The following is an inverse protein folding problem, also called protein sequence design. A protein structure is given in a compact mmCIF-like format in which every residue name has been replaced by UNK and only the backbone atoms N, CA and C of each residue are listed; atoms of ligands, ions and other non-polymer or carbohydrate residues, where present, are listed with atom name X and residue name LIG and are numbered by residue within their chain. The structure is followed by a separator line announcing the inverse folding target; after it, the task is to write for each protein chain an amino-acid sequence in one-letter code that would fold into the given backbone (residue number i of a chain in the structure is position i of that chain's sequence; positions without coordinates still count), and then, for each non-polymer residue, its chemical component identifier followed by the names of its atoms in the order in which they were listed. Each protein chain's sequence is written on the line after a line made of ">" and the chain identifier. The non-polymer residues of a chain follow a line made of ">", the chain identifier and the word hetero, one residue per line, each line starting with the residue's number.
data_IF_150457883046
#
_entry.id   IF_150457883046
#
_cell.length_a   1.000
_cell.length_b   1.000
_cell.length_c   1.000
_cell.angle_alpha   90.00
_cell.angle_beta   90.00
_cell.angle_gamma   90.00
#
_symmetry.space_group_name_H-M   'P 1'
#
loop_
_entity.id
_entity.type
_entity.pdbx_description
1 polymer ?
#
# COMPACT_ATOMS: atom_id res chain seq x y z
N UNK A 1 -5.35 -28.89 41.97
CA UNK A 1 -5.96 -27.45 42.04
C UNK A 1 -6.93 -27.21 40.66
N UNK A 2 -8.34 -26.87 40.72
CA UNK A 2 -8.91 -26.67 39.87
C UNK A 2 -8.47 -25.34 38.75
N UNK A 3 -7.83 -25.04 37.77
CA UNK A 3 -8.32 -23.55 37.25
C UNK A 3 -9.39 -23.14 36.85
N UNK A 4 -9.94 -22.61 37.05
CA UNK A 4 -11.41 -21.98 36.31
C UNK A 4 -11.43 -20.49 35.25
N UNK A 5 -12.25 -20.69 34.52
CA UNK A 5 -12.50 -19.34 33.35
C UNK A 5 -13.71 -18.94 34.10
N UNK A 6 -13.58 -17.72 34.40
CA UNK A 6 -15.24 -17.14 34.83
C UNK A 6 -15.69 -16.35 33.77
N UNK A 7 -16.70 -17.33 33.11
CA UNK A 7 -17.82 -17.04 32.26
C UNK A 7 -19.43 -16.46 32.62
N UNK A 8 -19.34 -17.56 33.97
CA UNK A 8 -20.90 -16.72 35.09
C UNK A 8 -19.90 -16.38 36.29
N UNK A 9 -20.29 -14.75 36.88
CA UNK A 9 -19.99 -14.83 38.34
C UNK A 9 -20.68 -15.20 39.07
N UNK A 10 -20.12 -15.40 40.50
CA UNK A 10 -20.36 -16.10 41.85
C UNK A 10 -21.86 -15.45 42.01
N UNK A 11 -22.60 -16.14 42.02
CA UNK A 11 -23.60 -16.05 42.19
C UNK A 11 -24.26 -15.11 41.21
N UNK A 12 -24.20 -15.20 40.08
CA UNK A 12 -24.91 -15.05 39.14
C UNK A 12 -26.68 -14.49 39.14
N UNK A 13 -27.12 -15.82 39.69
CA UNK A 13 -28.69 -15.72 39.45
C UNK A 13 -29.45 -15.44 40.50
N UNK A 14 -28.48 -15.38 41.90
CA UNK A 14 -28.64 -15.07 43.28
C UNK A 14 -28.92 -13.70 43.81
N UNK A 15 -29.27 -13.49 45.22
CA UNK A 15 -29.77 -12.45 45.91
C UNK A 15 -28.32 -11.99 45.43
N UNK A 16 -28.15 -10.49 45.57
CA UNK A 16 -26.68 -10.05 45.83
C UNK A 16 -27.08 -8.06 46.02
N UNK A 17 -26.05 -7.84 46.86
CA UNK A 17 -26.21 -5.95 47.26
C UNK A 17 -25.27 -5.65 46.45
N UNK A 18 -25.59 -4.08 45.96
CA UNK A 18 -24.25 -3.54 45.08
C UNK A 18 -23.02 -3.12 45.94
N UNK A 19 -21.89 -3.52 45.80
CA UNK A 19 -20.93 -2.87 46.86
C UNK A 19 -20.69 -1.38 46.49
N UNK A 20 -21.14 -0.41 47.72
CA UNK A 20 -20.94 0.84 47.22
C UNK A 20 -19.25 1.10 47.71
N UNK A 21 -19.30 2.33 46.37
CA UNK A 21 -17.59 2.69 46.09
C UNK A 21 -17.16 3.71 47.57
N UNK A 22 -18.05 4.22 47.87
CA UNK A 22 -17.79 5.79 48.92
C UNK A 22 -18.60 5.03 50.20
N UNK A 23 -17.95 5.02 51.52
CA UNK A 23 -18.29 4.94 53.04
C UNK A 23 -20.15 5.66 53.37
N UNK A 24 -20.31 4.45 53.65
CA UNK A 24 -22.03 4.63 53.64
C UNK A 24 -22.07 5.13 55.04
N UNK A 25 -23.00 5.81 55.27
CA UNK A 25 -23.40 6.60 56.85
C UNK A 25 -24.11 5.42 57.87
N UNK A 26 -24.58 4.54 56.70
CA UNK A 26 -25.36 3.45 58.35
C UNK A 26 -24.06 2.65 58.17
N UNK A 27 -22.77 2.72 58.05
CA UNK A 27 -21.47 2.08 58.68
C UNK A 27 -21.61 0.64 57.49
N UNK A 28 -22.64 0.57 56.38
CA UNK A 28 -22.48 -1.07 56.13
C UNK A 28 -21.02 -0.77 54.94
N UNK A 29 -20.85 -1.98 54.50
CA UNK A 29 -19.57 -2.35 53.61
C UNK A 29 -19.45 -1.61 52.43
N UNK A 30 -18.07 -1.36 51.95
CA UNK A 30 -17.78 -0.75 50.77
C UNK A 30 -16.41 -0.53 50.46
N UNK A 31 -16.49 -0.29 49.26
CA UNK A 31 -14.71 -0.49 48.84
C UNK A 31 -14.04 0.29 49.55
N UNK A 32 -14.23 1.67 50.34
CA UNK A 32 -13.40 2.42 51.17
C UNK A 32 -13.44 1.98 52.68
N UNK A 33 -14.33 1.31 53.48
CA UNK A 33 -14.15 1.27 54.22
C UNK A 33 -13.61 -0.41 54.47
N UNK A 34 -13.94 -1.45 53.53
CA UNK A 34 -14.34 -2.46 53.63
C UNK A 34 -15.60 -2.60 54.75
N UNK A 35 -15.28 -4.26 55.41
CA UNK A 35 -16.30 -4.89 56.80
C UNK A 35 -16.20 -3.23 57.77
N UNK A 36 -16.97 -2.76 58.21
CA UNK A 36 -16.67 -1.63 59.68
C UNK A 36 -16.63 -2.48 60.23
N UNK A 37 -16.18 -2.03 61.70
CA UNK A 37 -16.55 -2.29 63.47
C UNK A 37 -17.71 -2.77 63.72
N UNK A 38 -18.54 -2.19 63.25
CA UNK A 38 -19.97 -2.70 63.67
C UNK A 38 -20.15 -4.08 63.37
N UNK A 39 -19.72 -4.73 62.06
CA UNK A 39 -19.38 -6.32 61.70
C UNK A 39 -18.79 -7.26 63.11
N UNK A 40 -17.96 -6.58 63.83
CA UNK A 40 -17.08 -7.28 65.09
C UNK A 40 -17.64 -7.16 66.38
N UNK A 41 -19.04 -6.59 66.62
CA UNK A 41 -19.62 -6.16 67.63
C UNK A 41 -20.23 -7.48 67.85
N UNK A 42 -20.19 -7.77 69.51
CA UNK A 42 -21.31 -8.83 69.56
C UNK A 42 -22.87 -8.28 69.52
N UNK A 43 -23.30 -9.47 68.91
CA UNK A 43 -24.71 -9.79 68.61
C UNK A 43 -25.61 -9.45 69.68
N UNK A 44 -25.74 -9.01 70.61
CA UNK A 44 -26.67 -8.17 71.61
C UNK A 44 -26.61 -6.61 71.53
N UNK A 45 -25.05 -6.16 70.79
CA UNK A 45 -25.34 -4.74 70.88
C UNK A 45 -26.48 -4.06 69.66
N UNK A 46 -27.08 -2.81 69.51
CA UNK A 46 -27.81 -2.62 69.02
C UNK A 46 -27.22 -2.31 67.08
N UNK A 47 -25.80 -1.96 67.52
CA UNK A 47 -25.02 -1.45 65.86
C UNK A 47 -24.25 -2.76 65.57
N UNK A 48 -24.82 -3.81 66.01
CA UNK A 48 -24.42 -4.77 65.65
C UNK A 48 -24.76 -5.13 63.60
N UNK A 49 -23.69 -5.78 62.65
CA UNK A 49 -24.28 -5.80 61.70
C UNK A 49 -23.52 -7.77 61.24
N UNK A 50 -24.51 -8.18 61.24
CA UNK A 50 -23.96 -9.46 60.40
C UNK A 50 -23.40 -9.60 59.90
N UNK A 51 -22.31 -10.27 58.81
CA UNK A 51 -22.21 -10.55 57.43
C UNK A 51 -23.41 -11.15 56.70
N UNK A 52 -24.06 -10.46 55.98
CA UNK A 52 -25.09 -10.69 55.20
C UNK A 52 -24.20 -11.59 54.00
N UNK A 53 -25.63 -12.59 53.33
CA UNK A 53 -25.25 -13.07 52.30
C UNK A 53 -25.30 -12.64 50.88
N UNK A 54 -26.20 -11.68 51.06
CA UNK A 54 -26.51 -10.85 49.65
C UNK A 54 -24.99 -10.03 49.34
N UNK A 55 -24.53 -8.69 50.45
CA UNK A 55 -23.50 -8.28 50.27
C UNK A 55 -22.29 -8.90 50.14
N UNK A 56 -22.12 -10.29 50.73
CA UNK A 56 -21.10 -11.52 50.23
C UNK A 56 -21.36 -11.87 48.98
N UNK A 57 -22.36 -12.39 48.80
CA UNK A 57 -22.70 -12.37 46.86
C UNK A 57 -22.26 -11.19 45.92
N UNK A 58 -22.71 -10.14 46.70
CA UNK A 58 -22.62 -9.03 45.34
C UNK A 58 -20.60 -9.04 45.62
N UNK A 59 -19.73 -8.74 46.31
CA UNK A 59 -18.43 -8.71 46.62
C UNK A 59 -17.79 -9.78 45.09
N UNK A 60 -18.23 -11.23 45.84
CA UNK A 60 -17.55 -12.52 45.01
C UNK A 60 -18.05 -12.37 43.80
N UNK A 61 -19.54 -11.79 43.38
CA UNK A 61 -19.61 -11.46 42.56
C UNK A 61 -19.35 -10.45 41.20
N UNK A 62 -18.86 -9.86 41.76
CA UNK A 62 -17.97 -8.19 41.25
C UNK A 62 -16.33 -8.53 40.97
N UNK A 63 -15.71 -9.62 41.62
CA UNK A 63 -14.49 -9.49 41.54
C UNK A 63 -14.04 -11.01 40.65
N UNK A 64 -15.48 -11.70 40.41
CA UNK A 64 -15.36 -13.09 39.47
C UNK A 64 -15.80 -12.06 38.21
N UNK A 65 -16.66 -11.19 38.01
CA UNK A 65 -17.29 -10.43 36.62
C UNK A 65 -16.23 -9.93 36.90
N UNK A 66 -15.35 -9.42 36.89
CA UNK A 66 -13.72 -8.59 36.68
C UNK A 66 -12.78 -9.26 35.85
N UNK A 67 -12.82 -10.43 37.00
CA UNK A 67 -11.41 -11.64 36.52
C UNK A 67 -11.71 -12.02 35.54
N UNK A 68 -13.52 -12.45 35.65
CA UNK A 68 -13.59 -13.18 34.10
C UNK A 68 -13.97 -12.84 32.41
N UNK A 69 -13.97 -11.29 32.90
CA UNK A 69 -13.59 -10.03 31.69
C UNK A 69 -12.35 -10.29 31.30
N UNK A 70 -11.50 -10.22 32.36
CA UNK A 70 -9.53 -9.93 31.89
C UNK A 70 -9.14 -11.68 31.46
N UNK A 71 -9.56 -12.65 32.24
CA UNK A 71 -9.58 -14.28 31.34
C UNK A 71 -9.91 -14.47 30.30
N UNK A 72 -11.08 -13.76 29.96
CA UNK A 72 -11.69 -14.31 28.29
C UNK A 72 -11.22 -13.42 27.50
N UNK A 73 -10.98 -12.03 27.27
CA UNK A 73 -10.28 -10.82 26.97
C UNK A 73 -9.45 -10.74 26.54
N UNK A 74 -8.13 -11.22 28.04
CA UNK A 74 -6.70 -10.77 28.27
C UNK A 74 -6.33 -9.57 28.57
N UNK A 75 -7.84 -8.40 28.53
CA UNK A 75 -7.89 -7.15 28.85
C UNK A 75 -9.28 -6.28 29.75
N UNK A 76 -8.88 -5.71 30.73
CA UNK A 76 -10.47 -5.09 31.10
C UNK A 76 -10.98 -4.60 29.96
N UNK A 77 -12.65 -4.86 29.95
CA UNK A 77 -13.30 -4.74 29.07
C UNK A 77 -13.60 -2.90 29.14
N UNK A 78 -13.50 -2.11 27.82
CA UNK A 78 -14.01 -1.15 28.23
C UNK A 78 -15.19 -0.20 28.91
N UNK A 79 -15.20 0.76 30.30
CA UNK A 79 -16.05 1.48 30.67
C UNK A 79 -15.75 2.58 30.92
N UNK A 80 -17.22 3.54 31.14
CA UNK A 80 -16.53 5.06 31.55
C UNK A 80 -16.13 5.15 33.18
N UNK A 81 -15.01 5.54 33.14
CA UNK A 81 -14.43 5.62 34.76
C UNK A 81 -14.30 6.87 35.02
N UNK A 82 -14.28 7.19 36.18
CA UNK A 82 -14.38 8.75 37.70
C UNK A 82 -12.75 8.83 36.80
N UNK A 83 -12.00 10.02 36.43
CA UNK A 83 -10.53 10.59 36.30
C UNK A 83 -10.22 9.77 34.97
N UNK A 84 -11.01 8.95 33.75
CA UNK A 84 -10.78 8.39 32.65
C UNK A 84 -9.34 7.24 33.61
N UNK A 85 -9.03 6.58 31.65
CA UNK A 85 -7.71 5.37 31.48
C UNK A 85 -6.34 6.21 32.01
N UNK A 86 -5.47 5.61 32.36
CA UNK A 86 -4.39 5.66 32.67
C UNK A 86 -3.70 6.15 30.81
N UNK A 87 -2.39 6.43 30.63
CA UNK A 87 -1.64 5.93 29.32
C UNK A 87 -1.02 5.46 29.59
N UNK A 88 -1.00 4.42 28.21
CA UNK A 88 -1.08 2.98 28.13
C UNK A 88 -1.87 1.84 28.58
N UNK A 89 -2.92 2.77 29.02
CA UNK A 89 -4.17 1.28 29.68
C UNK A 89 -4.46 0.79 28.84
N UNK A 90 -4.88 -0.82 28.65
CA UNK A 90 -4.91 -1.25 27.67
C UNK A 90 -6.95 -2.28 27.87
N UNK A 91 -7.41 -2.07 27.16
CA UNK A 91 -8.94 -2.28 26.99
C UNK A 91 -9.52 -2.87 26.03
N UNK A 92 -10.51 -3.93 25.88
CA UNK A 92 -11.07 -4.28 25.06
C UNK A 92 -12.34 -4.02 25.09
N UNK A 93 -12.52 -3.42 23.98
CA UNK A 93 -13.61 -2.75 23.31
C UNK A 93 -14.44 -3.19 21.61
N UNK A 94 -15.50 -2.96 21.39
CA UNK A 94 -15.80 -3.47 20.07
C UNK A 94 -15.63 -4.74 19.28
N UNK A 95 -14.65 -5.86 19.86
CA UNK A 95 -13.55 -6.84 19.60
C UNK A 95 -12.84 -6.60 19.21
N UNK A 96 -11.94 -4.99 19.54
CA UNK A 96 -10.26 -4.80 19.13
C UNK A 96 -9.81 -4.68 20.53
N UNK A 97 -8.71 -4.36 20.25
CA UNK A 97 -7.48 -3.90 22.13
C UNK A 97 -7.24 -2.64 21.80
N UNK A 98 -7.61 -1.90 22.46
CA UNK A 98 -7.39 -0.49 22.02
C UNK A 98 -5.97 -0.24 23.45
N UNK A 99 -5.34 0.71 23.00
CA UNK A 99 -4.20 1.87 24.13
C UNK A 99 -4.49 3.39 24.13
N UNK A 100 -5.00 3.27 25.50
CA UNK A 100 -4.82 4.91 26.07
C UNK A 100 -3.79 6.18 25.37
N UNK A 101 -3.57 6.76 24.76
CA UNK A 101 -2.87 7.69 23.95
C UNK A 101 -2.16 8.74 24.96
N UNK A 102 -3.10 8.81 25.83
CA UNK A 102 -3.11 10.07 27.29
C UNK A 102 -3.34 9.50 28.18
N UNK A 103 -3.08 10.13 29.15
CA UNK A 103 -3.16 10.16 30.73
C UNK A 103 -4.66 10.71 30.97
N UNK A 104 -5.75 10.10 32.03
CA UNK A 104 -7.23 10.41 32.50
C UNK A 104 -8.15 10.39 31.09
N UNK A 105 -8.02 9.46 30.20
CA UNK A 105 -8.46 9.36 29.02
C UNK A 105 -9.93 9.14 29.09
N UNK A 106 -11.15 10.02 29.05
CA UNK A 106 -12.41 9.57 29.49
C UNK A 106 -12.79 9.16 28.20
N UNK A 107 -12.40 9.41 26.88
CA UNK A 107 -13.03 9.23 25.50
C UNK A 107 -13.42 7.64 25.40
N UNK A 108 -14.74 7.47 24.48
CA UNK A 108 -14.83 6.42 23.50
C UNK A 108 -13.72 5.50 22.87
N UNK A 109 -13.29 4.33 22.64
CA UNK A 109 -12.53 4.21 21.82
C UNK A 109 -13.12 3.84 20.38
N UNK A 110 -12.50 3.52 19.33
CA UNK A 110 -13.18 4.49 17.82
C UNK A 110 -13.99 5.15 17.66
N UNK A 111 -14.42 5.80 18.40
CA UNK A 111 -15.20 7.28 17.69
C UNK A 111 -14.28 8.15 17.20
N UNK A 112 -14.75 9.20 16.15
CA UNK A 112 -13.82 10.10 15.95
C UNK A 112 -13.33 11.19 16.68
N UNK A 113 -12.12 11.60 16.74
CA UNK A 113 -11.56 12.41 17.66
C UNK A 113 -11.02 11.33 19.24
N UNK A 114 -11.23 10.42 19.15
CA UNK A 114 -10.83 9.55 20.52
C UNK A 114 -9.34 9.36 20.71
N UNK A 115 -8.85 9.04 21.95
CA UNK A 115 -7.62 9.00 22.18
C UNK A 115 -7.01 7.89 22.62
N UNK A 116 -7.60 7.09 21.84
CA UNK A 116 -7.14 5.65 21.85
C UNK A 116 -6.44 5.07 20.21
N UNK A 117 -5.12 4.57 20.52
CA UNK A 117 -4.80 3.76 19.39
C UNK A 117 -5.37 2.00 19.05
N UNK A 118 -5.56 1.92 18.35
CA UNK A 118 -6.19 0.38 18.06
C UNK A 118 -4.83 -0.60 17.86
N UNK A 119 -4.70 -1.34 19.07
CA UNK A 119 -3.36 -2.17 18.70
C UNK A 119 -3.82 -3.40 17.49
N UNK A 120 -5.02 -3.66 16.63
CA UNK A 120 -5.04 -4.34 15.38
C UNK A 120 -4.13 -3.38 14.60
N UNK A 121 -4.24 -2.32 14.57
CA UNK A 121 -3.89 -1.12 13.69
C UNK A 121 -2.24 -1.23 14.20
N UNK A 122 -1.78 -1.80 15.31
CA UNK A 122 -0.01 -1.38 15.37
C UNK A 122 0.30 -2.67 14.79
N UNK A 123 -0.13 -3.71 14.09
CA UNK A 123 1.11 -4.72 13.45
C UNK A 123 0.57 -5.07 11.96
N UNK A 124 1.54 -4.74 10.97
CA UNK A 124 1.37 -4.90 9.77
C UNK A 124 0.63 -5.90 9.15
N UNK A 125 -0.67 -6.36 8.87
CA UNK A 125 -1.28 -7.81 8.45
C UNK A 125 -0.96 -7.85 7.42
N UNK A 126 -0.37 -9.42 7.72
CA UNK A 126 0.08 -10.62 6.33
C UNK A 126 -1.03 -10.98 6.21
N UNK A 127 -1.26 -11.41 4.78
CA UNK A 127 -2.26 -12.43 4.12
C UNK A 127 -1.78 -13.39 3.21
N UNK A 128 -2.08 -14.61 2.95
CA UNK A 128 -1.84 -15.16 1.77
C UNK A 128 -1.56 -14.48 0.55
N UNK A 129 -2.82 -14.66 0.02
CA UNK A 129 -3.58 -13.45 -1.18
C UNK A 129 -3.86 -11.88 -0.95
N UNK A 130 -3.89 -10.95 -1.62
CA UNK A 130 -4.57 -9.77 -1.50
C UNK A 130 -5.64 -9.97 -0.94
N UNK A 131 -6.09 -9.32 0.16
CA UNK A 131 -7.48 -9.11 0.47
C UNK A 131 -8.57 -8.50 -0.47
N UNK A 132 -9.89 -8.84 -0.38
CA UNK A 132 -10.72 -8.09 -1.06
C UNK A 132 -11.88 -7.16 -0.44
N UNK A 133 -11.31 -6.93 0.80
CA UNK A 133 -11.66 -5.67 1.97
C UNK A 133 -10.79 -5.42 2.79
N UNK A 134 -11.20 -4.27 3.04
CA UNK A 134 -9.95 -3.13 3.78
C UNK A 134 -9.87 -3.52 5.36
N UNK A 135 -8.57 -4.50 5.97
CA UNK A 135 -8.27 -4.86 6.85
C UNK A 135 -6.78 -3.86 7.42
N UNK A 136 -6.85 -3.02 7.27
CA UNK A 136 -5.65 -1.96 7.17
C UNK A 136 -5.40 -0.95 6.46
N UNK A 137 -4.28 -0.20 6.68
CA UNK A 137 -3.83 0.71 5.17
C UNK A 137 -3.27 0.36 4.58
N UNK A 138 -2.14 -0.27 5.09
CA UNK A 138 -1.51 -1.62 4.32
C UNK A 138 -1.74 -3.06 4.74
N UNK A 139 -1.00 -3.72 3.75
CA UNK A 139 -0.88 -5.35 4.19
C UNK A 139 0.13 -6.02 3.63
N UNK A 140 1.36 -7.26 3.70
CA UNK A 140 1.96 -8.05 2.94
C UNK A 140 1.44 -8.88 2.65
N UNK A 141 1.92 -9.64 1.43
CA UNK A 141 1.09 -10.14 0.76
C UNK A 141 1.96 -11.36 0.20
N UNK A 142 1.84 -12.50 0.85
CA UNK A 142 3.07 -13.04 0.93
C UNK A 142 2.90 -13.57 -0.65
N UNK A 143 2.10 -14.35 -1.57
CA UNK A 143 2.18 -14.83 -2.89
C UNK A 143 2.39 -13.77 -4.31
N UNK A 144 2.56 -12.07 -3.29
CA UNK A 144 3.13 -10.83 -4.22
C UNK A 144 4.69 -10.77 -3.41
N UNK A 145 4.86 -11.08 -2.51
CA UNK A 145 5.93 -11.03 -1.61
C UNK A 145 6.45 -9.37 -1.50
N UNK A 146 5.16 -8.69 -1.57
CA UNK A 146 5.30 -6.89 -1.81
C UNK A 146 4.59 -6.74 -0.55
N UNK A 147 4.68 -5.49 -0.04
CA UNK A 147 3.79 -4.57 0.74
C UNK A 147 2.70 -3.72 0.24
N UNK A 148 1.69 -3.91 0.25
CA UNK A 148 0.46 -3.30 -0.66
C UNK A 148 -0.26 -2.28 0.08
N UNK A 149 -1.18 -1.37 -0.79
CA UNK A 149 -2.15 -0.51 0.06
C UNK A 149 -2.91 -0.14 -0.21
N UNK A 150 -4.07 -0.15 0.92
CA UNK A 150 -5.36 0.11 0.08
C UNK A 150 -5.50 1.33 -0.63
N UNK A 151 -5.83 1.68 -1.65
CA UNK A 151 -5.54 2.79 -2.57
C UNK A 151 -6.84 2.27 -3.19
N UNK A 152 -6.96 3.58 -4.14
CA UNK A 152 -7.95 4.42 -5.05
C UNK A 152 -7.27 4.34 -5.96
N UNK A 153 -7.38 3.94 -7.61
CA UNK A 153 -6.40 4.20 -8.88
C UNK A 153 -7.69 4.07 -9.91
N UNK A 154 -7.94 5.16 -10.13
CA UNK A 154 -9.44 5.51 -11.17
C UNK A 154 -10.61 5.41 -10.12
N UNK A 155 -11.32 4.32 -10.92
CA UNK A 155 -12.66 4.00 -10.67
C UNK A 155 -12.29 2.40 -9.91
N UNK A 156 -11.52 2.30 -9.54
CA UNK A 156 -11.18 1.34 -8.86
C UNK A 156 -10.39 1.03 -7.02
N UNK A 157 -10.95 0.72 -6.16
CA UNK A 157 -10.35 0.93 -4.82
C UNK A 157 -9.93 -0.79 -4.15
N UNK A 158 -8.89 -0.81 -3.93
CA UNK A 158 -8.28 -2.17 -3.20
C UNK A 158 -6.84 -2.43 -2.76
N UNK A 159 -6.10 -3.51 -2.25
CA UNK A 159 -4.63 -3.38 -1.94
C UNK A 159 -3.49 -3.52 -3.40
N UNK A 160 -3.33 -2.45 -3.82
CA UNK A 160 -2.32 -2.44 -4.95
C UNK A 160 -0.84 -1.83 -4.26
N UNK A 161 0.52 -2.47 -5.15
CA UNK A 161 1.36 -1.79 -4.73
C UNK A 161 1.12 0.01 -5.27
N UNK A 162 2.19 0.74 -4.22
CA UNK A 162 1.99 2.42 -5.27
C UNK A 162 2.54 2.36 -6.72
N UNK A 163 3.73 1.31 -6.90
CA UNK A 163 4.45 1.60 -7.83
C UNK A 163 3.56 0.39 -9.56
N UNK A 164 2.40 -0.01 -9.14
CA UNK A 164 2.14 -1.03 -9.69
C UNK A 164 1.65 -0.29 -11.35
N UNK A 165 2.38 -1.20 -12.15
CA UNK A 165 2.30 -0.35 -13.70
C UNK A 165 3.50 0.15 -14.01
N UNK A 166 4.92 0.71 -13.18
CA UNK A 166 6.39 0.82 -13.22
C UNK A 166 6.83 -0.48 -14.15
N UNK A 167 8.06 0.39 -14.70
CA UNK A 167 8.57 -0.86 -15.26
C UNK A 167 9.91 -0.75 -14.67
N UNK A 168 9.80 -2.40 -14.53
CA UNK A 168 11.34 -3.02 -13.27
C UNK A 168 12.55 -3.69 -14.38
N UNK A 169 13.37 -3.73 -14.49
CA UNK A 169 14.37 -4.45 -14.89
C UNK A 169 14.76 -5.49 -14.23
N UNK A 170 14.48 -6.62 -14.89
CA UNK A 170 14.80 -7.86 -14.71
C UNK A 170 16.29 -8.43 -14.25
N UNK A 171 16.60 -8.96 -13.67
CA UNK A 171 17.57 -9.69 -13.51
C UNK A 171 17.85 -11.26 -13.59
N UNK A 172 16.12 -12.22 -13.44
CA UNK A 172 16.26 -13.22 -13.29
C UNK A 172 15.74 -13.52 -14.57
N UNK A 173 16.05 -15.46 -14.99
CA UNK A 173 15.20 -16.16 -16.36
C UNK A 173 13.71 -16.22 -16.35
N UNK A 174 13.07 -15.74 -15.24
CA UNK A 174 11.83 -15.44 -14.84
C UNK A 174 11.28 -14.51 -14.62
N UNK A 175 10.07 -14.35 -13.75
CA UNK A 175 9.31 -13.18 -13.18
C UNK A 175 9.12 -13.57 -12.20
N UNK A 176 9.61 -12.59 -10.92
CA UNK A 176 9.76 -13.19 -9.72
C UNK A 176 8.14 -12.67 -9.34
N UNK A 177 7.70 -13.38 -8.22
CA UNK A 177 6.46 -12.96 -7.43
C UNK A 177 5.71 -11.68 -7.44
N UNK A 178 6.19 -10.50 -7.37
CA UNK A 178 5.81 -9.36 -7.85
C UNK A 178 5.75 -8.50 -8.89
N UNK A 179 5.65 -9.82 -9.82
CA UNK A 179 6.47 -8.96 -11.43
C UNK A 179 5.73 -9.42 -12.50
N UNK A 180 5.19 -8.92 -13.56
CA UNK A 180 4.66 -9.93 -14.81
C UNK A 180 5.66 -9.30 -15.77
N UNK A 181 5.39 -10.22 -17.14
CA UNK A 181 6.61 -10.28 -18.33
C UNK A 181 5.34 -8.56 -19.08
N UNK A 182 6.24 -8.27 -19.55
CA UNK A 182 6.04 -6.69 -20.21
C UNK A 182 6.78 -7.11 -21.99
N UNK A 183 5.78 -8.56 -22.21
CA UNK A 183 5.97 -9.24 -23.20
C UNK A 183 4.96 -9.00 -24.62
N UNK A 184 3.68 -8.36 -24.22
CA UNK A 184 2.27 -8.46 -24.46
C UNK A 184 1.88 -9.56 -24.33
N UNK A 185 2.02 -10.32 -23.14
CA UNK A 185 0.98 -11.51 -22.13
C UNK A 185 -0.16 -11.17 -22.30
N UNK A 186 -1.64 -11.41 -22.12
CA UNK A 186 -2.68 -11.49 -22.15
C UNK A 186 -3.46 -11.92 -20.65
N UNK A 187 -3.94 -10.78 -19.65
CA UNK A 187 -3.81 -10.91 -18.24
C UNK A 187 -5.30 -10.96 -17.66
N UNK A 188 -5.47 -11.60 -16.67
CA UNK A 188 -7.45 -11.58 -16.43
C UNK A 188 -6.98 -10.52 -15.95
N UNK A 189 -8.72 -9.63 -16.11
CA UNK A 189 -8.68 -8.35 -14.69
C UNK A 189 -9.08 -8.62 -13.61
N UNK A 190 -9.35 -9.89 -13.10
CA UNK A 190 -9.43 -10.76 -12.03
C UNK A 190 -8.60 -10.81 -11.10
N UNK A 191 -7.73 -10.80 -11.77
CA UNK A 191 -6.23 -11.24 -11.23
C UNK A 191 -5.81 -10.02 -11.18
N UNK A 192 -5.22 -9.28 -12.21
CA UNK A 192 -4.64 -8.12 -12.02
C UNK A 192 -5.51 -6.83 -12.26
N UNK A 193 -6.40 -6.21 -10.93
CA UNK A 193 -7.38 -5.57 -11.55
C UNK A 193 -6.69 -3.80 -10.86
N UNK A 194 -5.89 -3.95 -10.00
CA UNK A 194 -5.09 -2.43 -9.82
C UNK A 194 -4.60 -2.14 -11.18
N UNK A 195 -3.60 -3.11 -11.76
CA UNK A 195 -2.64 -3.35 -13.22
C UNK A 195 -3.51 -2.13 -14.17
N UNK A 196 -5.03 -3.27 -14.59
CA UNK A 196 -6.07 -2.72 -15.31
C UNK A 196 -5.78 -1.22 -15.33
N UNK A 197 -6.54 -1.51 -14.11
CA UNK A 197 -6.71 0.22 -13.47
C UNK A 197 -5.59 1.35 -13.59
N UNK A 198 -4.71 1.09 -13.24
CA UNK A 198 -3.51 2.03 -13.96
C UNK A 198 -3.41 2.29 -15.35
N UNK A 199 -3.48 1.50 -16.29
CA UNK A 199 -3.55 1.68 -17.56
C UNK A 199 -4.41 2.67 -17.51
N UNK A 200 -5.81 2.18 -17.24
CA UNK A 200 -6.68 3.00 -17.78
C UNK A 200 -6.37 4.10 -17.56
N UNK A 201 -6.74 4.37 -15.90
CA UNK A 201 -6.51 5.80 -15.00
C UNK A 201 -5.04 6.75 -16.02
N UNK A 202 -3.88 5.99 -16.16
CA UNK A 202 -3.07 6.96 -16.54
C UNK A 202 -3.12 7.28 -18.12
N UNK A 203 -4.35 6.83 -18.95
CA UNK A 203 -4.67 7.15 -20.44
C UNK A 203 -3.95 6.24 -20.91
N UNK A 204 -3.06 5.51 -20.46
CA UNK A 204 -1.94 4.37 -21.46
C UNK A 204 -2.70 2.88 -21.82
N UNK A 205 -4.31 2.62 -21.66
CA UNK A 205 -5.05 1.92 -21.91
C UNK A 205 -5.48 1.88 -23.28
N UNK A 206 -5.31 1.47 -24.35
CA UNK A 206 -6.06 1.62 -26.28
C UNK A 206 -6.89 0.11 -26.40
N UNK A 207 -8.14 0.94 -27.26
CA UNK A 207 -8.12 -0.09 -28.14
C UNK A 207 -7.90 -1.05 -28.58
N UNK A 208 -8.07 -2.65 -28.33
CA UNK A 208 -7.35 -3.58 -29.05
C UNK A 208 -6.68 -3.34 -30.47
N UNK A 209 -7.20 -3.08 -31.53
CA UNK A 209 -6.65 -2.67 -32.53
C UNK A 209 -5.54 -1.25 -32.74
N UNK A 210 -5.53 -0.52 -31.57
CA UNK A 210 -4.92 0.23 -31.45
C UNK A 210 -3.41 -0.03 -30.50
N UNK A 211 -3.03 -1.21 -30.06
CA UNK A 211 -2.32 -1.93 -29.74
C UNK A 211 -0.81 -2.36 -30.54
N UNK A 212 0.28 -1.50 -30.09
CA UNK A 212 1.13 -1.82 -30.93
C UNK A 212 2.29 -2.39 -30.08
N UNK A 213 3.06 -3.66 -30.35
CA UNK A 213 4.41 -3.48 -30.00
C UNK A 213 5.82 -2.58 -30.29
N UNK A 214 6.56 -2.91 -28.63
CA UNK A 214 7.16 -1.40 -28.86
C UNK A 214 6.39 -0.22 -28.13
N UNK A 215 5.22 -0.30 -27.97
CA UNK A 215 5.21 0.75 -27.10
C UNK A 215 4.61 0.49 -25.44
N UNK A 216 4.53 1.58 -24.44
CA UNK A 216 4.14 1.08 -23.08
C UNK A 216 2.52 1.27 -23.04
N UNK A 217 1.77 1.12 -23.82
CA UNK A 217 0.37 0.79 -23.77
C UNK A 217 -0.25 -0.77 -23.74
N UNK A 218 -1.18 -0.50 -22.69
CA UNK A 218 -1.91 -1.65 -22.38
C UNK A 218 -3.15 -1.89 -23.92
N UNK A 219 -3.75 -3.07 -24.25
CA UNK A 219 -4.95 -3.25 -24.44
C UNK A 219 -6.55 -3.55 -23.80
N UNK A 220 -7.26 -3.52 -23.63
CA UNK A 220 -8.65 -4.34 -24.00
C UNK A 220 -8.88 -5.40 -24.72
N UNK A 221 -8.70 -6.09 -24.55
CA UNK A 221 -9.18 -7.57 -25.31
C UNK A 221 -10.34 -8.09 -25.28
N UNK A 222 -11.20 -7.99 -23.81
CA UNK A 222 -12.36 -8.63 -24.10
C UNK A 222 -13.09 -8.19 -22.57
N UNK A 223 -14.29 -8.44 -21.91
CA UNK A 223 -14.40 -8.05 -20.58
C UNK A 223 -13.83 -8.66 -19.22
N UNK A 224 -13.00 -9.58 -19.52
CA UNK A 224 -12.45 -10.31 -18.50
C UNK A 224 -10.84 -10.18 -18.78
N UNK A 225 -10.46 -9.57 -20.25
CA UNK A 225 -8.67 -9.61 -20.19
C UNK A 225 -8.41 -8.58 -20.61
N UNK A 226 -7.18 -8.19 -20.61
CA UNK A 226 -6.29 -6.92 -21.60
C UNK A 226 -5.12 -7.67 -21.56
N UNK A 227 -4.31 -6.78 -22.84
CA UNK A 227 -3.31 -7.11 -22.88
C UNK A 227 -2.42 -6.40 -22.36
N UNK A 228 -0.84 -6.94 -21.80
CA UNK A 228 0.23 -5.40 -21.27
C UNK A 228 1.16 -5.37 -22.51
N UNK A 229 1.63 -3.99 -22.55
CA UNK A 229 2.77 -3.84 -23.02
C UNK A 229 3.97 -4.68 -23.74
N UNK A 230 4.30 -4.70 -24.67
CA UNK A 230 5.51 -5.43 -25.18
C UNK A 230 6.64 -4.52 -25.52
N UNK A 231 7.67 -4.58 -24.42
CA UNK A 231 9.06 -3.90 -24.35
C UNK A 231 10.27 -4.68 -24.95
N UNK A 232 10.10 -5.84 -25.62
CA UNK A 232 11.36 -6.53 -25.81
C UNK A 232 11.98 -5.53 -26.97
N UNK A 233 13.47 -5.32 -26.94
CA UNK A 233 13.97 -4.51 -28.08
C UNK A 233 13.92 -2.98 -28.24
N UNK A 234 13.44 -2.71 -26.74
CA UNK A 234 12.97 -0.79 -26.74
C UNK A 234 14.18 -0.06 -26.04
N UNK A 235 14.46 0.59 -26.07
CA UNK A 235 15.57 1.43 -25.42
C UNK A 235 13.71 2.63 -24.24
N UNK A 236 14.88 2.88 -22.99
CA UNK A 236 13.76 4.05 -22.25
C UNK A 236 14.50 5.54 -22.65
N UNK A 237 13.76 6.31 -22.88
CA UNK A 237 13.91 7.63 -23.44
C UNK A 237 12.94 8.29 -22.16
N UNK A 238 13.32 9.55 -21.74
CA UNK A 238 12.55 10.50 -21.40
C UNK A 238 11.50 11.41 -22.45
N UNK A 239 10.47 11.51 -21.93
CA UNK A 239 9.32 12.45 -22.75
C UNK A 239 10.24 13.69 -22.48
N UNK A 240 10.29 14.16 -24.05
CA UNK A 240 10.70 15.90 -24.50
C UNK A 240 10.00 15.95 -25.90
N UNK A 241 10.87 17.45 -26.97
CA UNK A 241 10.01 17.93 -27.64
C UNK A 241 10.96 16.44 -28.59
N UNK A 242 10.22 15.68 -29.50
CA UNK A 242 10.79 15.10 -30.81
C UNK A 242 11.87 15.94 -31.94
N UNK A 243 12.88 15.71 -31.76
CA UNK A 243 14.00 16.49 -32.53
C UNK A 243 13.61 16.69 -34.36
N UNK A 244 12.86 15.76 -34.45
CA UNK A 244 12.39 15.32 -36.50
C UNK A 244 11.51 16.29 -36.40
N UNK A 245 10.19 15.85 -35.39
CA UNK A 245 8.89 16.96 -35.46
C UNK A 245 8.08 18.01 -34.98
N UNK A 246 9.43 18.22 -34.45
CA UNK A 246 9.51 19.52 -33.14
C UNK A 246 8.08 19.33 -32.06
N UNK A 247 7.60 18.35 -32.28
CA UNK A 247 6.14 18.31 -31.55
C UNK A 247 6.82 17.12 -29.98
N UNK A 248 5.67 17.71 -29.14
CA UNK A 248 5.69 16.78 -27.75
C UNK A 248 5.66 15.54 -27.96
N UNK A 249 7.14 14.43 -27.51
CA UNK A 249 6.62 13.28 -27.46
C UNK A 249 5.37 12.70 -26.40
N UNK A 250 4.61 11.86 -26.86
CA UNK A 250 3.63 11.26 -26.23
C UNK A 250 4.37 10.02 -25.32
N UNK A 251 3.55 9.95 -23.83
CA UNK A 251 3.77 9.14 -23.31
C UNK A 251 3.63 7.54 -23.47
N UNK A 252 4.47 6.82 -23.45
CA UNK A 252 4.30 5.22 -23.70
C UNK A 252 4.50 5.10 -25.26
N UNK A 253 4.82 6.65 -25.94
CA UNK A 253 4.72 5.80 -27.75
C UNK A 253 6.07 5.41 -27.84
N UNK A 254 6.29 4.87 -29.13
CA UNK A 254 7.61 4.55 -29.95
C UNK A 254 8.17 5.52 -30.69
N UNK A 255 9.54 5.32 -30.75
CA UNK A 255 10.25 6.34 -31.78
C UNK A 255 11.30 4.95 -32.33
N UNK A 256 11.51 5.52 -33.80
CA UNK A 256 12.03 4.81 -34.19
C UNK A 256 13.44 5.22 -34.23
N UNK A 257 14.69 4.32 -34.58
CA UNK A 257 15.51 4.77 -34.76
C UNK A 257 16.05 5.62 -35.61
N UNK A 258 17.19 6.49 -35.54
CA UNK A 258 17.54 7.16 -36.39
C UNK A 258 19.29 7.58 -36.23
N UNK A 259 20.20 8.30 -37.27
CA UNK A 259 21.38 8.36 -36.97
C UNK A 259 21.25 10.17 -37.23
N UNK A 260 22.31 11.16 -36.63
CA UNK A 260 22.69 12.28 -37.12
C UNK A 260 22.56 12.46 -38.46
N UNK A 261 22.16 13.67 -39.28
CA UNK A 261 22.75 14.13 -40.28
C UNK A 261 24.01 14.52 -40.60
N UNK A 262 24.86 13.84 -41.25
CA UNK A 262 25.97 14.31 -41.59
C UNK A 262 26.47 14.41 -43.36
N UNK A 263 27.30 14.58 -43.47
CA UNK A 263 27.68 14.40 -45.23
C UNK A 263 29.74 14.09 -45.05
N UNK A 264 30.16 13.57 -45.87
CA UNK A 264 31.38 13.28 -45.93
C UNK A 264 32.26 13.52 -47.45
N UNK A 265 33.68 13.85 -46.77
CA UNK A 265 34.25 14.76 -47.61
C UNK A 265 35.21 13.78 -48.60
N UNK A 266 34.65 13.76 -49.71
CA UNK A 266 35.19 12.80 -50.58
C UNK A 266 36.40 13.67 -51.70
N UNK A 267 37.70 12.94 -51.73
CA UNK A 267 38.41 13.04 -52.45
C UNK A 267 38.17 12.94 -54.13
N UNK A 268 38.56 14.11 -55.17
CA UNK A 268 37.94 13.54 -56.44
C UNK A 268 39.43 13.21 -57.33
N UNK A 269 39.32 13.28 -58.22
CA UNK A 269 40.11 13.08 -59.30
C UNK A 269 39.99 14.06 -60.91
N UNK A 270 40.98 14.73 -61.09
CA UNK A 270 40.87 15.49 -62.42
C UNK A 270 40.91 14.42 -63.39
N UNK A 271 40.20 14.86 -64.19
CA UNK A 271 40.67 14.56 -65.73
C UNK A 271 40.30 15.28 -66.77
N UNK A 272 41.69 15.81 -67.19
CA UNK A 272 42.03 17.05 -68.62
C UNK A 272 41.78 16.14 -69.58
N UNK A 273 41.13 17.02 -70.56
CA UNK A 273 40.64 16.76 -71.97
C UNK A 273 41.36 17.60 -72.77
N UNK A 274 42.03 17.31 -73.61
CA UNK A 274 43.10 18.57 -74.59
C UNK A 274 41.86 18.72 -75.63
N UNK A 275 41.20 20.46 -75.83
CA UNK A 275 40.68 20.80 -77.11
C UNK A 275 41.08 19.51 -78.23
N UNK A 276 40.09 18.93 -79.11
CA UNK A 276 40.16 18.21 -80.01
C UNK A 276 40.80 16.97 -79.69
N UNK A 277 40.67 16.38 -78.35
CA UNK A 277 41.08 15.01 -78.38
C UNK A 277 39.78 13.87 -77.87
N UNK A 278 39.95 12.94 -78.58
CA UNK A 278 39.01 11.56 -78.82
C UNK A 278 39.19 11.04 -77.07
N UNK A 279 39.77 11.20 -76.46
CA UNK A 279 40.09 10.42 -75.28
C UNK A 279 40.81 11.64 -74.13
N UNK A 280 40.25 11.14 -72.83
CA UNK A 280 41.15 11.67 -71.54
C UNK A 280 41.82 10.82 -70.68
N UNK A 281 42.83 11.50 -70.51
CA UNK A 281 43.82 10.86 -69.97
C UNK A 281 44.08 11.22 -68.26
N UNK A 282 43.98 10.75 -67.67
CA UNK A 282 43.87 11.06 -66.10
C UNK A 282 44.96 11.80 -66.05
N UNK A 283 45.47 12.99 -65.17
CA UNK A 283 47.07 13.45 -64.96
C UNK A 283 46.68 12.99 -63.08
N UNK A 284 47.70 12.06 -63.18
CA UNK A 284 47.90 11.42 -61.59
C UNK A 284 48.68 12.49 -60.99
N UNK A 285 48.52 13.45 -60.32
CA UNK A 285 49.57 14.69 -59.89
C UNK A 285 49.12 16.25 -59.68
N UNK A 286 48.12 16.74 -59.94
CA UNK A 286 47.42 17.62 -59.93
C UNK A 286 48.00 18.13 -58.66
N UNK A 287 48.60 19.04 -58.14
CA UNK A 287 48.77 20.04 -56.94
C UNK A 287 47.62 20.71 -55.88
N UNK A 288 46.67 20.96 -56.56
CA UNK A 288 45.49 21.04 -55.93
C UNK A 288 44.28 19.84 -55.67
N UNK A 289 44.00 19.08 -54.82
CA UNK A 289 43.08 18.24 -54.30
C UNK A 289 41.77 18.65 -54.70
N UNK A 290 40.65 17.96 -55.50
CA UNK A 290 39.73 18.32 -55.59
C UNK A 290 38.54 18.18 -54.53
N UNK A 291 38.21 18.65 -53.96
CA UNK A 291 37.45 17.85 -52.41
C UNK A 291 35.62 17.86 -53.38
N UNK A 292 34.86 16.99 -52.81
CA UNK A 292 33.02 17.11 -53.14
C UNK A 292 32.71 16.40 -51.31
N UNK A 293 31.52 16.96 -51.32
CA UNK A 293 31.08 16.42 -50.26
C UNK A 293 30.28 15.28 -50.84
N UNK A 294 29.53 14.28 -50.29
CA UNK A 294 28.16 13.62 -50.45
C UNK A 294 26.75 14.58 -49.95
N UNK A 295 25.91 14.32 -50.61
CA UNK A 295 24.87 14.87 -49.92
C UNK A 295 25.01 14.31 -48.31
N UNK A 296 23.98 15.59 -47.45
CA UNK A 296 23.90 15.34 -46.10
C UNK A 296 22.71 14.21 -46.08
N UNK A 297 23.09 12.77 -45.16
CA UNK A 297 22.06 12.04 -44.98
C UNK A 297 21.49 12.02 -43.41
N UNK A 298 20.98 11.68 -43.13
CA UNK A 298 20.09 11.38 -41.52
C UNK A 298 19.27 12.35 -41.09
N UNK A 299 18.72 12.16 -39.92
CA UNK A 299 17.64 13.22 -38.76
C UNK A 299 18.50 14.05 -38.34
N UNK A 300 17.54 14.76 -37.21
CA UNK A 300 18.01 15.84 -36.70
C UNK A 300 18.85 15.20 -35.06
N UNK A 301 19.23 13.77 -34.95
CA UNK A 301 19.45 13.28 -33.70
C UNK A 301 19.90 11.66 -33.92
N UNK A 302 21.19 11.42 -33.58
CA UNK A 302 21.49 10.03 -33.13
C UNK A 302 20.64 9.36 -32.26
N UNK A 303 19.50 8.26 -32.56
CA UNK A 303 19.29 7.55 -31.17
C UNK A 303 18.83 6.39 -31.94
N UNK A 304 18.58 5.30 -30.78
CA UNK A 304 18.08 3.94 -31.36
C UNK A 304 16.44 4.02 -30.90
N UNK A 305 15.63 2.92 -30.84
CA UNK A 305 14.12 2.56 -30.69
C UNK A 305 14.05 2.94 -29.82
N UNK A 306 13.34 3.44 -29.19
CA UNK A 306 12.74 4.55 -27.78
C UNK A 306 11.36 3.97 -27.22
N UNK A 307 11.19 4.04 -26.65
CA UNK A 307 9.73 4.36 -25.79
C UNK A 307 9.85 5.83 -24.85
N UNK A 308 8.90 6.74 -25.17
CA UNK A 308 8.74 7.45 -24.43
C UNK A 308 8.21 7.59 -22.34
N UNK A 309 9.12 7.85 -21.60
CA UNK A 309 8.36 7.99 -20.13
C UNK A 309 8.65 9.30 -19.85
N UNK A 310 7.81 10.07 -18.81
CA UNK A 310 8.05 10.97 -17.83
C UNK A 310 8.91 10.97 -16.93
N UNK A 311 10.00 12.09 -17.12
CA UNK A 311 10.87 12.04 -15.67
C UNK A 311 10.35 12.40 -14.37
N UNK A 312 10.58 11.76 -13.63
CA UNK A 312 9.96 12.00 -12.33
C UNK A 312 10.74 11.07 -10.84
N UNK A 313 10.89 11.57 -10.12
CA UNK A 313 11.72 10.97 -8.63
C UNK A 313 10.76 10.45 -7.96
N UNK A 314 10.83 9.73 -7.05
CA UNK A 314 10.19 8.74 -5.98
C UNK A 314 10.91 8.98 -4.46
N UNK A 315 9.60 10.07 -4.08
CA UNK A 315 9.77 10.91 -2.76
C UNK A 315 9.45 10.07 -1.49
#
# INVERSE_FOLDING_TARGET
>A
MATRIYKTPFAATGDKESLATADQPDGKVSLQAGWTPDYELPNDNPAYRPVGRMEMNGILSEITESLGEVQQYGYAVWRQIVGGWAKNARVFYNGGVFVSSVDANETEPGAAGSMWMSLSDSFLPVSQSAPTSRIGSAVYVLDRQDLLQWMTIGGWTGYASPRVGEIEFGWTPGVLPWQIAAEGGVYSKAAYPALYARFQASGLLVPAASWVAGEYKACDVSGTQFRVPDLRNQFLRMTGTDADTANARVIGGKQADAYREHSHRLKGGTYQLTVGSTHASATWGSSAPLFGNTSPEGGSETRPINIALAPRLHV
#
